data_IF_049331648891
#
_entry.id   IF_049331648891
#
_cell.length_a   1.000
_cell.length_b   1.000
_cell.length_c   1.000
_cell.angle_alpha   90.00
_cell.angle_beta   90.00
_cell.angle_gamma   90.00
#
_symmetry.space_group_name_H-M   'P 1'
#
loop_
_entity.id
_entity.type
_entity.pdbx_description
1 polymer ?
#
# COMPACT_ATOMS: atom_id res chain seq x y z
N UNK A 1 10.66 7.56 17.25
CA UNK A 1 10.16 5.98 17.50
C UNK A 1 11.14 4.88 17.45
N UNK A 2 11.33 3.98 18.31
CA UNK A 2 12.65 2.83 18.28
C UNK A 2 12.25 1.91 17.00
N UNK A 3 13.36 2.19 16.31
CA UNK A 3 13.45 1.39 15.18
C UNK A 3 12.46 -0.37 15.26
N UNK A 4 13.03 -0.77 16.43
CA UNK A 4 12.42 -1.88 16.93
C UNK A 4 10.07 -1.74 16.93
N UNK A 5 10.27 -0.42 17.11
CA UNK A 5 8.77 -0.61 17.70
C UNK A 5 8.26 -0.50 16.21
N UNK A 6 8.96 -0.05 15.34
CA UNK A 6 8.08 0.22 13.81
C UNK A 6 8.17 -0.87 13.39
N UNK A 7 9.72 -1.55 13.27
CA UNK A 7 9.36 -3.42 12.69
C UNK A 7 8.45 -4.05 13.44
N UNK A 8 8.07 -4.17 14.52
CA UNK A 8 6.65 -4.56 15.27
C UNK A 8 5.53 -4.69 14.87
N UNK A 9 5.30 -3.22 15.03
CA UNK A 9 3.89 -2.75 14.25
C UNK A 9 3.74 -2.83 12.54
N UNK A 10 4.66 -2.89 11.72
CA UNK A 10 4.90 -3.14 10.28
C UNK A 10 4.31 -4.66 10.47
N UNK A 11 5.13 -5.90 11.17
CA UNK A 11 4.75 -6.85 11.00
C UNK A 11 3.30 -6.82 11.38
N UNK A 12 2.70 -6.32 12.12
CA UNK A 12 1.36 -6.37 12.65
C UNK A 12 0.41 -6.30 12.02
N UNK A 13 1.04 -5.39 11.14
CA UNK A 13 -0.07 -4.70 9.58
C UNK A 13 0.19 -5.93 8.34
N UNK A 14 1.00 -6.39 8.35
CA UNK A 14 1.12 -7.52 7.57
C UNK A 14 0.51 -8.84 7.36
N UNK A 15 0.06 -9.17 8.81
CA UNK A 15 -0.32 -10.22 9.57
C UNK A 15 -2.48 -9.97 9.50
N UNK A 16 -2.32 -8.54 10.17
CA UNK A 16 -3.70 -8.31 9.76
C UNK A 16 -4.31 -7.98 8.47
N UNK A 17 -3.55 -7.91 7.93
CA UNK A 17 -3.96 -7.25 6.20
C UNK A 17 -4.33 -8.98 5.49
N UNK A 18 -3.13 -9.51 5.26
CA UNK A 18 -3.44 -10.97 4.85
C UNK A 18 -4.61 -11.96 5.94
N UNK A 19 -5.02 -11.72 6.99
CA UNK A 19 -6.07 -12.25 7.64
C UNK A 19 -7.51 -11.85 7.01
N UNK A 20 -7.30 -10.23 7.05
CA UNK A 20 -8.74 -9.98 6.19
C UNK A 20 -9.02 -10.26 4.93
N UNK A 21 -8.08 -10.39 3.98
CA UNK A 21 -7.66 -11.18 2.50
C UNK A 21 -8.71 -11.85 2.91
N UNK A 22 -7.75 -13.25 3.38
CA UNK A 22 -8.48 -14.42 3.87
C UNK A 22 -10.01 -14.56 4.34
N UNK A 23 -10.50 -13.86 5.09
CA UNK A 23 -11.72 -13.23 5.60
C UNK A 23 -12.69 -12.99 4.13
N UNK A 24 -12.42 -11.80 3.84
CA UNK A 24 -12.90 -11.53 3.01
C UNK A 24 -13.41 -12.63 1.55
N UNK A 25 -12.11 -12.85 1.26
CA UNK A 25 -12.46 -14.56 0.38
C UNK A 25 -12.85 -15.53 0.51
N UNK A 26 -13.21 -15.56 1.94
CA UNK A 26 -13.84 -17.19 2.50
C UNK A 26 -15.58 -16.19 2.15
N UNK A 27 -15.69 -14.91 2.54
CA UNK A 27 -16.76 -14.50 2.86
C UNK A 27 -17.71 -14.45 1.55
N UNK A 28 -16.96 -14.16 0.11
CA UNK A 28 -17.13 -14.31 -1.49
C UNK A 28 -17.74 -15.30 -1.91
N UNK A 29 -17.21 -16.05 -0.88
CA UNK A 29 -17.69 -17.84 -1.46
C UNK A 29 -16.48 -18.36 -1.97
N UNK A 30 -15.38 -17.96 -2.25
CA UNK A 30 -13.88 -18.29 -2.95
C UNK A 30 -13.78 -19.86 -2.36
N UNK A 31 -13.57 -20.83 -2.97
CA UNK A 31 -13.03 -22.20 -2.44
C UNK A 31 -11.30 -21.74 -2.23
N UNK A 32 -10.91 -22.95 -1.57
CA UNK A 32 -9.44 -22.43 -0.54
C UNK A 32 -8.56 -22.94 -1.83
N UNK A 33 -8.95 -23.68 -2.81
CA UNK A 33 -7.93 -23.48 -4.12
C UNK A 33 -7.68 -22.18 -5.07
N UNK A 34 -8.96 -21.75 -5.18
CA UNK A 34 -8.64 -20.47 -5.29
C UNK A 34 -8.27 -19.25 -4.39
N UNK A 35 -8.22 -19.50 -3.25
CA UNK A 35 -7.93 -18.34 -2.06
C UNK A 35 -6.50 -17.41 -2.20
N UNK A 36 -5.24 -18.43 -2.96
CA UNK A 36 -4.02 -18.18 -3.05
C UNK A 36 -3.97 -17.13 -4.36
N UNK A 37 -5.18 -17.19 -5.45
CA UNK A 37 -4.93 -16.19 -6.11
C UNK A 37 -5.82 -15.28 -5.79
N UNK A 38 -6.82 -15.44 -5.44
CA UNK A 38 -7.60 -14.21 -4.97
C UNK A 38 -6.51 -13.21 -4.10
N UNK A 39 -6.18 -13.79 -3.15
CA UNK A 39 -4.84 -12.92 -2.35
C UNK A 39 -3.82 -12.18 -2.93
N UNK A 40 -3.68 -12.91 -4.16
CA UNK A 40 -2.32 -12.17 -5.06
C UNK A 40 -2.88 -11.21 -5.90
N UNK A 41 -4.37 -11.51 -6.43
CA UNK A 41 -5.24 -10.21 -7.39
C UNK A 41 -5.29 -9.20 -6.27
N UNK A 42 -5.48 -9.39 -4.96
CA UNK A 42 -6.11 -8.27 -4.33
C UNK A 42 -4.56 -7.52 -3.84
N UNK A 43 -3.66 -8.14 -3.48
CA UNK A 43 -2.39 -7.38 -3.10
C UNK A 43 -1.89 -6.70 -4.24
N UNK A 44 -1.64 -7.22 -5.82
CA UNK A 44 -1.79 -6.69 -6.64
C UNK A 44 -2.53 -5.26 -7.17
N UNK A 45 -3.87 -5.12 -6.87
CA UNK A 45 -4.96 -4.04 -6.82
C UNK A 45 -4.13 -2.95 -5.59
N UNK A 46 -3.90 -3.65 -4.42
CA UNK A 46 -3.39 -2.65 -3.50
C UNK A 46 -2.24 -1.59 -3.78
N UNK A 47 -0.82 -2.77 -4.14
CA UNK A 47 0.06 -1.93 -4.95
C UNK A 47 -0.08 -1.13 -5.75
N UNK A 48 -1.36 -1.27 -6.99
CA UNK A 48 -1.45 -0.33 -7.90
C UNK A 48 -2.25 0.62 -7.39
N UNK A 49 -3.24 1.09 -6.39
CA UNK A 49 -3.41 2.11 -5.63
C UNK A 49 -2.43 3.00 -4.71
N UNK A 50 -1.32 2.11 -4.09
CA UNK A 50 -0.43 2.83 -3.49
C UNK A 50 0.71 3.45 -4.50
N UNK A 51 0.83 2.86 -5.73
CA UNK A 51 1.39 3.69 -7.00
C UNK A 51 0.53 5.19 -7.58
N UNK A 52 -0.54 4.60 -7.39
CA UNK A 52 -1.82 5.83 -7.68
C UNK A 52 -1.65 7.07 -6.74
N UNK A 53 -1.57 6.80 -5.34
CA UNK A 53 -1.67 7.62 -4.72
C UNK A 53 -0.11 8.43 -4.28
N UNK A 54 1.00 7.72 -4.24
CA UNK A 54 2.33 8.38 -4.92
C UNK A 54 2.37 8.97 -5.94
N UNK A 55 1.98 8.86 -6.97
CA UNK A 55 2.13 9.81 -8.42
C UNK A 55 1.61 11.07 -8.10
N UNK A 56 0.31 10.80 -7.67
CA UNK A 56 -1.07 12.19 -6.87
C UNK A 56 -0.36 12.58 -6.40
N UNK A 57 0.51 12.03 -4.93
CA UNK A 57 1.09 12.75 -3.93
C UNK A 57 2.64 13.96 -4.72
N UNK A 58 3.25 12.94 -5.27
CA UNK A 58 4.69 13.64 -6.58
C UNK A 58 3.86 15.01 -7.47
N UNK A 59 2.70 14.41 -7.74
CA UNK A 59 1.93 15.67 -8.71
C UNK A 59 1.99 16.95 -8.02
N UNK A 60 0.72 17.16 -6.95
CA UNK A 60 0.25 17.72 -6.17
C UNK A 60 1.79 18.54 -5.01
N UNK A 61 2.39 17.53 -4.76
CA UNK A 61 3.35 18.08 -3.38
C UNK A 61 4.55 18.33 -3.89
N UNK A 62 5.13 17.48 -4.54
CA UNK A 62 6.75 17.08 -4.96
C UNK A 62 6.85 18.18 -6.64
N UNK A 63 6.64 18.12 -7.21
CA UNK A 63 6.55 18.95 -8.51
C UNK A 63 6.57 20.69 -7.87
N UNK A 64 5.63 21.24 -7.21
CA UNK A 64 5.51 22.24 -6.97
C UNK A 64 6.48 23.03 -5.96
N UNK A 65 6.56 22.22 -5.20
CA UNK A 65 7.83 21.92 -3.80
C UNK A 65 9.45 22.34 -4.89
N UNK A 66 9.66 21.52 -5.93
CA UNK A 66 10.72 21.52 -7.00
C UNK A 66 10.91 23.03 -7.43
N UNK A 67 9.56 22.94 -8.21
CA UNK A 67 10.06 24.41 -8.79
C UNK A 67 9.99 26.00 -8.02
N UNK A 68 9.43 26.06 -6.75
CA UNK A 68 9.54 26.93 -6.00
C UNK A 68 10.82 26.76 -5.30
N UNK A 69 11.60 25.68 -5.05
CA UNK A 69 13.05 25.45 -5.39
C UNK A 69 14.17 26.10 -6.22
N UNK A 70 13.87 25.67 -7.34
CA UNK A 70 14.65 26.00 -8.48
C UNK A 70 14.55 27.34 -8.85
N UNK A 71 12.95 27.70 -8.95
CA UNK A 71 13.48 28.93 -9.05
C UNK A 71 13.88 30.33 -7.69
N UNK A 72 14.05 30.32 -6.60
CA UNK A 72 14.52 30.93 -5.95
C UNK A 72 16.23 31.15 -6.38
N UNK A 73 17.10 29.86 -7.30
CA UNK A 73 18.36 30.26 -7.72
C UNK A 73 18.54 31.11 -8.98
N UNK A 74 17.54 31.52 -9.15
CA UNK A 74 17.76 32.69 -10.26
C UNK A 74 17.15 33.91 -9.75
#
# INVERSE_FOLDING_TARGET
>A
MSFGILCFWASGILFADALILSIHGKFLGIGESDLGRFEYDAKMIHYQFLGYFKLGAMLLFFIPWLVLRLSRGK
#
